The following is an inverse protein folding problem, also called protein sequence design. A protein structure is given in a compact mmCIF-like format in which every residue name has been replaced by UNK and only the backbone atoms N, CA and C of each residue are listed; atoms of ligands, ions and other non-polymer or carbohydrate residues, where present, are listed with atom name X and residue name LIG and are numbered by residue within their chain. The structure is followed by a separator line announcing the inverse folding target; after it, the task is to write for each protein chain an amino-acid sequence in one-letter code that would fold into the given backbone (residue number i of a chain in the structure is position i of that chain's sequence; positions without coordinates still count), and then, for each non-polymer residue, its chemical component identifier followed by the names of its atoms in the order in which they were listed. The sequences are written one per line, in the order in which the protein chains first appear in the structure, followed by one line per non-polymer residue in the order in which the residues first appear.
data_IF_989486040396
#
_entry.id   IF_989486040396
#
_cell.length_a   1.000
_cell.length_b   1.000
_cell.length_c   1.000
_cell.angle_alpha   90.00
_cell.angle_beta   90.00
_cell.angle_gamma   90.00
#
_symmetry.space_group_name_H-M   'P 1'
#
loop_
_entity.id
_entity.type
_entity.pdbx_description
1 polymer ?
#
# COMPACT_ATOMS: atom_id res chain seq x y z
N UNK A 1 -23.26 -4.80 -8.37
CA UNK A 1 -24.18 -5.01 -7.33
C UNK A 1 -23.51 -5.46 -6.09
N UNK A 2 -22.98 -4.35 -5.40
CA UNK A 2 -22.13 -5.02 -4.26
C UNK A 2 -23.68 -4.77 -3.22
N UNK A 3 -23.72 -6.57 -2.65
CA UNK A 3 -24.89 -6.11 -1.26
C UNK A 3 -23.94 -5.38 -0.27
N UNK A 4 -24.58 -4.60 0.46
CA UNK A 4 -24.25 -4.01 1.81
C UNK A 4 -24.04 -5.07 2.82
N UNK A 5 -23.08 -5.41 3.62
CA UNK A 5 -22.83 -6.37 4.36
C UNK A 5 -24.07 -5.85 5.80
N UNK A 6 -24.64 -6.41 6.29
CA UNK A 6 -25.61 -6.09 7.56
C UNK A 6 -24.80 -5.24 8.34
N UNK A 7 -25.92 -3.79 8.98
CA UNK A 7 -25.20 -3.28 9.86
C UNK A 7 -23.98 -3.95 11.12
N UNK A 8 -24.71 -4.43 11.34
CA UNK A 8 -24.34 -5.08 12.86
C UNK A 8 -22.92 -5.75 11.96
N UNK A 9 -22.53 -6.46 11.33
CA UNK A 9 -21.32 -7.10 10.64
C UNK A 9 -20.45 -5.81 10.34
N UNK A 10 -20.76 -4.63 9.61
CA UNK A 10 -19.52 -3.79 9.65
C UNK A 10 -19.27 -2.77 10.81
N UNK A 11 -20.52 -2.78 11.78
CA UNK A 11 -20.05 -2.01 13.11
C UNK A 11 -18.93 -2.68 13.82
N UNK A 12 -18.85 -3.84 13.97
CA UNK A 12 -17.88 -5.15 14.60
C UNK A 12 -16.56 -5.15 13.93
N UNK A 13 -16.96 -5.18 12.57
CA UNK A 13 -15.54 -5.41 12.02
C UNK A 13 -14.87 -3.97 12.02
N UNK A 14 -15.63 -2.83 11.96
CA UNK A 14 -14.90 -1.44 12.38
C UNK A 14 -14.35 -1.53 13.48
N UNK A 15 -14.79 -1.81 14.56
CA UNK A 15 -14.16 -1.92 15.81
C UNK A 15 -13.00 -2.60 15.89
N UNK A 16 -13.04 -4.15 15.31
CA UNK A 16 -11.60 -4.66 15.26
C UNK A 16 -10.78 -4.15 14.64
N UNK A 17 -10.80 -3.63 13.32
CA UNK A 17 -9.91 -2.66 12.89
C UNK A 17 -9.41 -1.35 13.88
N UNK A 18 -10.22 -0.84 14.39
CA UNK A 18 -9.95 -0.19 15.55
C UNK A 18 -9.12 -0.41 16.53
N UNK A 19 -9.38 -1.37 17.10
CA UNK A 19 -8.94 -2.09 18.43
C UNK A 19 -7.29 -1.91 18.48
N UNK A 20 -6.35 -2.01 17.60
CA UNK A 20 -5.24 -2.38 17.40
C UNK A 20 -4.22 -0.53 17.37
N UNK A 21 -4.98 0.66 16.81
CA UNK A 21 -4.58 1.23 16.59
C UNK A 21 -4.35 1.93 15.32
N UNK A 22 -3.53 3.34 14.68
CA UNK A 22 -3.54 3.28 13.46
C UNK A 22 -4.37 3.06 12.96
N UNK A 23 -4.15 3.73 10.94
CA UNK A 23 -5.32 3.59 10.02
C UNK A 23 -5.89 2.14 9.48
N UNK A 24 -7.43 2.15 9.88
CA UNK A 24 -8.05 0.98 10.04
C UNK A 24 -8.55 0.35 8.61
N UNK A 25 -8.60 1.28 7.07
CA UNK A 25 -8.37 0.83 5.97
C UNK A 25 -7.02 0.12 5.77
N UNK A 26 -5.48 1.02 6.35
CA UNK A 26 -4.42 -0.16 6.19
C UNK A 26 -4.43 -1.53 6.61
N UNK A 27 -4.57 -1.61 7.56
CA UNK A 27 -4.99 -2.82 8.47
C UNK A 27 -5.89 -3.92 7.87
N UNK A 28 -7.22 -3.11 7.42
CA UNK A 28 -7.74 -3.66 6.87
C UNK A 28 -7.34 -5.00 5.20
N UNK A 29 -6.41 -3.78 4.86
CA UNK A 29 -5.40 -4.45 3.42
C UNK A 29 -4.32 -5.50 3.73
N UNK A 30 -3.96 -4.96 4.89
CA UNK A 30 -2.44 -5.76 5.45
C UNK A 30 -3.53 -7.00 5.62
N UNK A 31 -4.68 -7.14 6.69
CA UNK A 31 -5.17 -8.89 7.12
C UNK A 31 -5.43 -8.93 5.26
N UNK A 32 -6.50 -8.80 5.16
CA UNK A 32 -6.62 -8.83 3.31
C UNK A 32 -5.73 -9.86 2.31
N UNK A 33 -4.26 -9.17 2.18
CA UNK A 33 -3.18 -9.97 2.10
C UNK A 33 -2.34 -11.15 2.80
N UNK A 34 -2.86 -11.10 3.75
CA UNK A 34 -1.96 -12.65 4.61
C UNK A 34 -3.23 -13.45 4.67
N UNK A 35 -4.42 -13.50 4.36
CA UNK A 35 -5.42 -14.37 4.23
C UNK A 35 -5.34 -14.68 2.82
N UNK A 36 -4.81 -13.69 1.84
CA UNK A 36 -5.21 -14.62 0.23
C UNK A 36 -3.96 -14.86 0.24
N UNK A 37 -2.51 -14.61 0.62
CA UNK A 37 -1.23 -15.03 0.75
C UNK A 37 -1.42 -16.23 0.88
N UNK A 38 -2.08 -16.85 1.99
CA UNK A 38 -2.37 -18.33 2.94
C UNK A 38 -2.59 -19.00 1.71
N UNK A 39 -3.86 -18.69 1.17
CA UNK A 39 -4.89 -19.55 0.22
C UNK A 39 -4.43 -19.71 -1.02
N UNK A 40 -3.40 -18.36 -1.19
CA UNK A 40 -2.86 -18.80 -2.82
C UNK A 40 -1.34 -19.25 -2.65
N UNK A 41 -0.99 -19.46 -1.63
CA UNK A 41 0.53 -20.91 -1.13
C UNK A 41 -0.11 -21.83 -0.73
N UNK A 42 -1.09 -22.06 -0.61
CA UNK A 42 -1.62 -23.40 -0.18
C UNK A 42 -2.60 -24.05 -1.14
N UNK A 43 -3.35 -22.96 -2.14
CA UNK A 43 -4.67 -24.26 -2.74
C UNK A 43 -4.41 -23.30 -4.52
N UNK A 44 -4.31 -22.42 -4.48
CA UNK A 44 -4.83 -21.82 -5.71
C UNK A 44 -3.20 -21.00 -6.39
N UNK A 45 -1.95 -20.85 -5.64
CA UNK A 45 -0.62 -20.57 -6.74
C UNK A 45 -0.41 -21.82 -8.22
N UNK A 46 -0.84 -22.74 -8.26
CA UNK A 46 -0.96 -23.46 -9.33
C UNK A 46 -2.15 -23.50 -10.63
N UNK A 47 -2.99 -23.11 -9.85
CA UNK A 47 -4.40 -22.77 -10.39
C UNK A 47 -4.50 -21.94 -11.85
N UNK A 48 -4.76 -22.95 -12.91
CA UNK A 48 -4.62 -22.06 -14.16
C UNK A 48 -5.23 -20.67 -14.49
N UNK A 49 -6.64 -20.07 -13.76
CA UNK A 49 -6.87 -19.03 -13.72
C UNK A 49 -6.28 -18.14 -13.24
N UNK A 50 -5.36 -17.96 -12.04
CA UNK A 50 -4.20 -17.63 -11.31
C UNK A 50 -3.06 -17.59 -11.99
N UNK A 51 -2.47 -18.65 -12.57
CA UNK A 51 -1.30 -18.57 -13.49
C UNK A 51 -1.57 -17.59 -14.47
N UNK A 52 -2.85 -17.39 -15.18
CA UNK A 52 -2.88 -16.80 -16.35
C UNK A 52 -2.68 -14.88 -15.59
N UNK A 53 -3.25 -14.73 -14.85
CA UNK A 53 -3.27 -13.70 -13.49
C UNK A 53 -2.00 -12.89 -13.09
N UNK A 54 -1.11 -13.69 -12.95
CA UNK A 54 -0.08 -13.12 -12.62
C UNK A 54 1.29 -13.21 -13.56
N UNK A 55 0.92 -14.22 -14.67
CA UNK A 55 2.11 -14.03 -16.09
C UNK A 55 1.49 -13.02 -16.68
N UNK A 56 0.21 -12.04 -17.09
CA UNK A 56 -0.25 -11.22 -17.27
C UNK A 56 0.13 -9.63 -17.05
N UNK A 57 0.16 -9.64 -15.20
CA UNK A 57 0.77 -8.79 -15.07
C UNK A 57 1.88 -8.57 -15.00
N UNK A 58 3.34 -9.31 -15.08
CA UNK A 58 4.16 -9.78 -15.52
C UNK A 58 4.52 -9.70 -14.01
N UNK A 59 3.99 -10.38 -13.34
CA UNK A 59 4.43 -11.19 -11.49
C UNK A 59 3.43 -9.85 -10.76
N UNK A 60 4.29 -9.50 -9.97
CA UNK A 60 4.24 -8.71 -8.64
C UNK A 60 4.61 -7.20 -8.89
N UNK A 61 3.85 -6.39 -8.11
CA UNK A 61 4.78 -5.06 -8.09
C UNK A 61 5.87 -5.32 -6.98
N UNK A 62 6.78 -3.98 -7.01
CA UNK A 62 8.30 -4.02 -6.32
C UNK A 62 7.79 -4.14 -4.77
N UNK A 63 6.67 -3.39 -4.69
CA UNK A 63 6.47 -3.64 -2.90
C UNK A 63 5.80 -4.94 -2.33
N UNK A 64 4.48 -5.33 -3.43
CA UNK A 64 4.38 -6.61 -3.29
C UNK A 64 5.77 -8.23 -3.63
N UNK A 65 6.39 -7.92 -4.19
CA UNK A 65 7.81 -8.85 -4.59
C UNK A 65 8.66 -8.97 -3.46
N UNK A 66 8.75 -7.45 -2.24
CA UNK A 66 9.39 -7.85 -0.98
C UNK A 66 8.79 -8.86 -0.39
N UNK A 67 7.35 -8.44 0.12
CA UNK A 67 6.24 -9.50 0.58
C UNK A 67 6.48 -10.56 0.18
N UNK A 68 6.30 -10.70 -1.06
CA UNK A 68 6.23 -12.51 -1.07
C UNK A 68 7.72 -13.04 -1.21
N UNK A 69 8.84 -12.14 -1.27
CA UNK A 69 10.01 -13.17 -0.99
C UNK A 69 10.42 -12.93 0.56
N UNK A 70 9.66 -12.17 1.38
CA UNK A 70 9.71 -12.62 2.76
C UNK A 70 9.15 -14.04 3.28
N UNK A 71 8.04 -13.99 2.53
CA UNK A 71 7.18 -15.44 2.96
C UNK A 71 6.60 -16.17 2.32
N UNK A 72 6.77 -15.93 1.20
CA UNK A 72 6.65 -17.58 0.05
C UNK A 72 7.20 -18.30 0.04
N UNK A 73 7.18 -19.51 -0.26
CA UNK A 73 7.56 -21.02 0.09
C UNK A 73 8.56 -20.87 -1.59
N UNK A 74 9.81 -20.97 -1.40
CA UNK A 74 10.79 -20.66 -2.54
C UNK A 74 10.39 -21.92 -3.67
N UNK A 75 10.21 -22.88 -3.66
CA UNK A 75 9.57 -23.68 -4.91
C UNK A 75 8.75 -23.19 -5.66
N UNK A 76 7.06 -22.85 -4.77
CA UNK A 76 6.16 -22.25 -5.84
C UNK A 76 6.62 -20.59 -6.04
N UNK A 77 7.55 -19.80 -5.51
CA UNK A 77 7.79 -18.60 -5.88
C UNK A 77 9.12 -19.13 -7.50
N UNK A 78 9.75 -20.13 -7.01
CA UNK A 78 10.33 -20.78 -8.18
C UNK A 78 9.67 -21.50 -9.24
N UNK A 79 8.34 -22.14 -9.40
CA UNK A 79 7.25 -22.05 -9.99
C UNK A 79 7.12 -20.48 -10.97
N UNK A 80 6.85 -19.84 -10.43
CA UNK A 80 5.66 -18.67 -10.12
C UNK A 80 6.59 -18.01 -11.69
N UNK A 81 7.82 -17.61 -11.13
CA UNK A 81 8.89 -17.02 -11.84
C UNK A 81 9.03 -18.08 -13.55
N UNK A 82 8.97 -19.32 -13.25
CA UNK A 82 9.43 -20.05 -14.12
C UNK A 82 8.18 -19.88 -15.42
N UNK A 83 7.30 -19.62 -15.16
CA UNK A 83 5.92 -19.18 -15.88
C UNK A 83 5.91 -17.99 -16.58
N UNK A 84 6.58 -17.33 -15.78
CA UNK A 84 6.36 -15.52 -15.56
C UNK A 84 7.76 -15.53 -16.87
N UNK A 85 8.88 -15.75 -16.54
CA UNK A 85 9.87 -16.11 -17.61
C UNK A 85 9.62 -16.61 -19.24
N UNK A 86 8.84 -18.13 -18.90
CA UNK A 86 8.59 -18.81 -20.33
C UNK A 86 7.58 -18.06 -21.02
N UNK A 87 6.43 -16.91 -20.72
CA UNK A 87 6.08 -16.16 -21.14
C UNK A 87 6.80 -14.70 -21.92
N UNK A 88 7.65 -14.36 -21.05
CA UNK A 88 8.21 -13.11 -22.07
C UNK A 88 9.23 -13.78 -22.90
N UNK A 89 10.12 -14.85 -22.69
CA UNK A 89 10.75 -15.29 -23.87
C UNK A 89 10.03 -15.81 -25.03
N UNK A 90 8.92 -16.45 -24.67
CA UNK A 90 8.15 -16.47 -26.09
C UNK A 90 7.74 -15.29 -26.40
N UNK A 91 7.48 -14.12 -25.59
CA UNK A 91 7.14 -12.24 -26.43
C UNK A 91 7.99 -12.06 -27.71
N UNK A 92 8.96 -12.32 -26.41
CA UNK A 92 10.43 -12.08 -27.24
C UNK A 92 10.97 -12.25 -28.15
N UNK A 93 10.87 -13.63 -28.60
CA UNK A 93 11.00 -14.58 -29.65
C UNK A 93 10.22 -14.58 -30.78
N UNK A 94 9.25 -14.29 -30.52
CA UNK A 94 8.21 -13.92 -31.27
C UNK A 94 8.27 -12.96 -32.45
N UNK A 95 8.24 -14.09 -33.77
CA UNK A 95 8.31 -13.05 -35.01
C UNK A 95 7.25 -11.99 -35.12
N UNK A 96 7.44 -10.68 -35.53
CA UNK A 96 6.68 -9.62 -35.45
C UNK A 96 5.53 -9.78 -36.36
N UNK A 97 4.16 -9.41 -36.18
CA UNK A 97 3.16 -9.59 -36.75
C UNK A 97 3.16 -9.73 -38.58
N UNK A 98 2.70 -10.57 -39.23
CA UNK A 98 2.88 -9.89 -40.72
C UNK A 98 1.80 -9.00 -40.98
N UNK A 99 2.21 -7.89 -41.84
CA UNK A 99 1.76 -6.79 -42.21
C UNK A 99 0.45 -6.74 -43.45
N UNK A 100 -0.39 -7.03 -42.93
CA UNK A 100 -2.08 -6.65 -43.45
C UNK A 100 -1.94 -5.97 -44.86
N UNK A 101 -1.24 -5.14 -44.75
CA UNK A 101 -1.51 -3.55 -45.58
C UNK A 101 -0.20 -2.86 -46.13
N UNK A 102 0.19 -2.38 -47.57
CA UNK A 102 1.61 -1.45 -48.01
C UNK A 102 1.12 0.17 -47.35
N UNK A 103 -0.24 0.39 -46.65
CA UNK A 103 0.02 1.59 -45.97
C UNK A 103 0.66 1.40 -44.59
N UNK A 104 0.23 0.44 -43.98
CA UNK A 104 1.62 0.04 -42.64
C UNK A 104 2.66 -0.03 -42.29
N UNK A 105 3.16 -0.25 -44.10
CA UNK A 105 5.31 -0.31 -44.26
C UNK A 105 5.62 1.05 -44.02
N UNK A 106 4.95 1.63 -44.53
CA UNK A 106 4.90 3.41 -44.66
C UNK A 106 5.56 4.24 -43.17
N UNK A 107 4.40 3.36 -42.09
CA UNK A 107 4.59 3.94 -40.52
C UNK A 107 5.01 3.19 -39.61
N UNK A 108 5.68 2.44 -39.89
CA UNK A 108 7.02 1.86 -38.85
C UNK A 108 8.40 2.49 -38.80
N UNK A 109 7.97 3.20 -38.00
CA UNK A 109 9.54 3.55 -36.99
C UNK A 109 8.96 3.01 -35.49
N UNK A 110 8.68 1.96 -35.59
CA UNK A 110 8.43 0.90 -34.10
C UNK A 110 9.85 1.28 -34.21
N UNK A 111 10.04 1.50 -33.14
CA UNK A 111 12.25 1.12 -32.18
C UNK A 111 11.79 0.04 -31.49
N UNK A 112 13.65 -0.62 -31.26
CA UNK A 112 13.00 -1.84 -30.70
C UNK A 112 13.14 -1.52 -29.79
N UNK A 113 12.90 -0.17 -28.83
CA UNK A 113 12.19 0.17 -27.69
C UNK A 113 11.03 -0.39 -27.51
N UNK A 114 9.85 0.23 -28.69
CA UNK A 114 8.65 0.21 -28.50
C UNK A 114 8.28 -1.22 -28.44
N UNK A 115 9.06 -2.40 -29.48
CA UNK A 115 8.84 -3.72 -28.97
C UNK A 115 9.16 -4.34 -28.04
N UNK A 116 10.17 -4.01 -26.99
CA UNK A 116 10.60 -4.60 -25.92
C UNK A 116 9.68 -3.84 -24.91
N UNK A 117 8.74 -2.43 -24.97
CA UNK A 117 7.75 -2.25 -23.87
C UNK A 117 7.06 -2.27 -23.74
N UNK A 118 6.44 -3.25 -25.14
CA UNK A 118 5.38 -4.23 -25.30
C UNK A 118 5.34 -5.52 -24.74
N UNK A 119 6.46 -6.03 -24.82
CA UNK A 119 6.59 -7.44 -24.30
C UNK A 119 6.88 -7.09 -22.59
N UNK A 120 7.80 -6.20 -22.28
CA UNK A 120 7.65 -6.01 -20.69
C UNK A 120 6.42 -5.23 -20.05
N UNK A 121 5.54 -4.60 -20.90
CA UNK A 121 4.64 -3.79 -20.01
C UNK A 121 3.82 -5.36 -19.25
N UNK A 122 3.26 -4.73 -18.26
CA UNK A 122 1.93 -5.84 -17.55
C UNK A 122 0.62 -5.57 -18.12
N UNK A 123 0.32 -6.23 -18.66
CA UNK A 123 -1.38 -6.20 -19.18
C UNK A 123 -2.37 -7.02 -18.41
N UNK A 124 -2.13 -6.23 -16.77
CA UNK A 124 -3.50 -6.41 -15.33
C UNK A 124 -2.68 -5.43 -14.30
N UNK A 125 -3.33 -5.96 -13.49
CA UNK A 125 -2.46 -5.16 -11.99
C UNK A 125 -2.00 -6.62 -11.11
N UNK A 126 -1.34 -6.19 -10.88
CA UNK A 126 -0.76 -6.71 -9.63
C UNK A 126 -1.70 -7.89 -8.68
N UNK A 127 -1.94 -8.95 -8.71
CA UNK A 127 -2.81 -9.50 -7.54
C UNK A 127 -2.92 -8.95 -6.25
N UNK A 128 -2.23 -8.58 -5.35
CA UNK A 128 -2.13 -8.17 -4.42
C UNK A 128 -2.50 -6.80 -4.28
N UNK A 129 -2.07 -5.91 -5.33
CA UNK A 129 -2.48 -4.70 -5.36
C UNK A 129 -4.34 -4.92 -5.06
N UNK A 130 -4.71 -6.13 -6.21
CA UNK A 130 -6.05 -5.88 -6.23
C UNK A 130 -6.98 -6.22 -4.86
N UNK A 131 -6.36 -7.10 -4.71
CA UNK A 131 -6.56 -7.29 -3.27
C UNK A 131 -6.92 -6.52 -2.13
N UNK A 132 -5.54 -5.90 -1.93
CA UNK A 132 -5.63 -4.28 -1.35
C UNK A 132 -6.38 -3.66 -1.17
N UNK A 133 -6.76 -2.70 -2.50
CA UNK A 133 -7.73 -2.03 -3.21
C UNK A 133 -8.87 -2.73 -2.76
N UNK A 134 -9.35 -3.51 -2.91
CA UNK A 134 -10.60 -4.15 -2.54
C UNK A 134 -10.84 -4.19 -1.34
N UNK A 135 -10.09 -4.93 -0.42
CA UNK A 135 -10.42 -4.82 0.43
C UNK A 135 -10.38 -3.07 1.33
N UNK A 136 -9.48 -2.29 0.87
CA UNK A 136 -9.65 -1.04 1.28
C UNK A 136 -10.79 0.02 1.06
N UNK A 137 -11.38 0.03 -0.38
CA UNK A 137 -12.68 0.17 -1.09
C UNK A 137 -13.65 -0.08 -0.25
N UNK A 138 -14.05 -1.10 0.42
CA UNK A 138 -14.73 -1.98 0.77
C UNK A 138 -14.94 -1.05 2.20
N UNK A 139 -13.81 -1.60 3.11
CA UNK A 139 -13.47 -0.88 4.74
C UNK A 139 -13.78 0.57 4.30
N UNK A 140 -13.41 1.41 3.22
CA UNK A 140 -14.11 2.85 3.56
C UNK A 140 -15.13 3.19 3.57
N UNK A 141 -15.89 2.14 2.54
CA UNK A 141 -17.57 2.33 2.73
C UNK A 141 -18.19 2.01 3.99
N UNK A 142 -17.65 1.02 4.67
CA UNK A 142 -17.87 0.52 6.22
C UNK A 142 -17.94 1.24 6.54
N UNK A 143 -16.38 2.19 6.96
CA UNK A 143 -16.25 2.98 7.94
C UNK A 143 -16.99 4.39 7.90
N UNK A 144 -17.25 5.24 6.48
CA UNK A 144 -18.41 5.97 6.34
C UNK A 144 -19.58 5.64 7.09
N UNK A 145 -20.42 4.58 6.86
CA UNK A 145 -21.93 4.13 7.26
C UNK A 145 -21.93 4.13 8.58
N UNK A 146 -20.70 3.63 9.15
CA UNK A 146 -20.77 3.28 10.70
C UNK A 146 -20.06 4.30 11.33
N UNK A 147 -19.77 5.37 10.86
CA UNK A 147 -19.15 6.68 11.71
C UNK A 147 -20.40 7.41 11.33
N UNK A 148 -21.20 7.81 10.70
CA UNK A 148 -22.58 8.43 10.52
C UNK A 148 -23.19 7.75 11.50
N UNK A 149 -23.69 6.86 12.32
CA UNK A 149 -24.64 6.69 12.85
C UNK A 149 -24.02 5.50 14.14
N UNK A 150 -23.04 5.58 14.79
CA UNK A 150 -22.31 4.93 15.74
C UNK A 150 -20.98 5.84 16.50
N UNK A 151 -21.31 6.59 17.63
CA UNK A 151 -20.96 7.15 18.73
C UNK A 151 -19.55 6.53 19.24
N UNK A 152 -19.92 5.43 19.61
CA UNK A 152 -18.24 4.41 20.12
C UNK A 152 -17.87 4.19 19.34
N UNK A 153 -18.21 3.80 17.59
CA UNK A 153 -17.24 3.66 16.91
C UNK A 153 -16.45 4.90 16.59
N UNK A 154 -17.07 6.44 16.68
CA UNK A 154 -16.54 7.33 16.69
C UNK A 154 -15.23 7.79 17.70
N UNK A 155 -15.40 7.61 18.72
CA UNK A 155 -14.84 7.91 19.78
C UNK A 155 -13.66 6.76 19.38
N UNK A 156 -13.55 5.55 19.53
CA UNK A 156 -12.82 4.64 18.99
C UNK A 156 -11.86 4.97 17.66
N UNK A 157 -12.66 5.63 16.98
CA UNK A 157 -11.95 6.19 16.05
C UNK A 157 -10.62 7.28 16.04
N UNK A 158 -11.58 8.18 17.02
CA UNK A 158 -10.37 9.56 17.34
C UNK A 158 -9.16 8.65 18.19
N UNK A 159 -9.39 7.83 19.08
CA UNK A 159 -8.86 7.41 19.98
C UNK A 159 -7.49 6.38 19.27
N UNK A 160 -7.83 6.24 18.03
CA UNK A 160 -7.10 4.89 17.24
C UNK A 160 -6.22 5.96 16.44
N UNK A 161 -6.60 7.26 16.55
CA UNK A 161 -5.60 8.58 15.91
C UNK A 161 -5.90 8.19 13.94
N UNK A 162 -7.04 7.51 13.44
CA UNK A 162 -8.08 7.80 12.51
C UNK A 162 -6.87 7.49 11.60
N UNK A 163 -7.25 7.99 10.00
CA UNK A 163 -6.86 7.40 8.67
C UNK A 163 -5.35 8.01 8.29
N UNK A 164 -4.65 7.00 7.74
CA UNK A 164 -3.26 7.88 6.75
C UNK A 164 -4.02 8.78 5.75
N UNK A 165 -3.32 10.11 5.78
CA UNK A 165 -3.41 11.23 4.65
C UNK A 165 -4.57 10.36 2.69
N UNK A 166 -3.89 9.24 2.38
CA UNK A 166 -4.28 8.50 0.92
C UNK A 166 -5.32 8.04 1.60
N UNK A 167 -5.77 7.51 2.64
CA UNK A 167 -7.14 6.93 3.02
C UNK A 167 -8.23 7.98 3.67
N UNK A 168 -7.75 9.24 4.38
CA UNK A 168 -8.72 10.50 4.55
C UNK A 168 -9.17 10.59 2.67
N UNK A 169 -7.94 11.07 1.80
CA UNK A 169 -8.45 11.21 0.30
C UNK A 169 -9.70 10.00 0.04
N UNK A 170 -9.39 8.71 0.03
CA UNK A 170 -9.70 7.97 -0.31
C UNK A 170 -11.59 8.06 -0.02
N UNK A 171 -11.44 8.07 1.68
CA UNK A 171 -12.86 8.03 2.36
C UNK A 171 -13.76 9.57 1.81
N UNK A 172 -13.18 10.61 1.64
CA UNK A 172 -13.39 12.07 1.09
C UNK A 172 -14.18 11.51 0.21
N UNK A 173 -13.22 10.90 -1.07
CA UNK A 173 -13.74 10.76 -2.31
C UNK A 173 -14.94 10.03 -2.80
N UNK A 174 -15.16 8.78 -1.49
CA UNK A 174 -16.06 7.92 -1.33
C UNK A 174 -18.02 8.17 -0.63
N UNK A 175 -17.32 9.72 -0.21
CA UNK A 175 -18.33 9.83 0.87
C UNK A 175 -19.37 10.84 0.34
N UNK A 176 -20.74 10.09 -0.33
CA UNK A 176 -22.01 10.69 -0.66
C UNK A 176 -22.80 11.73 0.80
N UNK A 177 -23.94 12.45 0.35
CA UNK A 177 -24.43 13.58 1.02
C UNK A 177 -24.95 13.12 2.90
N UNK A 178 -25.08 12.28 2.79
CA UNK A 178 -25.60 11.35 4.05
C UNK A 178 -24.34 11.06 5.01
N UNK A 179 -23.36 11.44 4.70
CA UNK A 179 -21.81 11.45 5.51
C UNK A 179 -21.26 12.24 6.32
N UNK A 180 -22.62 13.22 6.61
CA UNK A 180 -21.65 14.54 7.16
C UNK A 180 -21.40 14.76 8.66
N UNK A 181 -21.48 13.53 9.41
CA UNK A 181 -21.34 13.67 10.80
C UNK A 181 -19.59 12.26 10.19
N UNK A 182 -20.08 11.63 9.85
CA UNK A 182 -19.05 10.81 9.43
C UNK A 182 -17.47 11.57 8.89
N UNK A 183 -17.81 12.38 7.98
CA UNK A 183 -16.72 13.52 7.60
C UNK A 183 -16.36 14.45 8.11
N UNK A 184 -17.54 14.76 8.47
CA UNK A 184 -17.06 16.23 10.03
C UNK A 184 -15.80 15.39 11.34
N UNK A 185 -16.00 13.96 11.92
CA UNK A 185 -15.51 13.62 12.80
C UNK A 185 -13.91 12.99 11.87
N UNK A 186 -13.99 12.83 10.96
CA UNK A 186 -12.75 12.57 10.27
C UNK A 186 -12.03 13.67 10.07
N UNK A 187 -12.35 14.65 9.62
CA UNK A 187 -12.08 16.05 9.69
C UNK A 187 -11.24 16.48 10.97
N UNK A 188 -11.84 16.45 11.95
CA UNK A 188 -11.46 16.80 13.65
C UNK A 188 -10.58 15.88 13.80
N UNK A 189 -10.34 14.65 13.68
CA UNK A 189 -9.05 13.66 13.98
C UNK A 189 -8.14 14.27 12.98
N UNK A 190 -8.03 14.45 11.95
CA UNK A 190 -7.08 14.71 10.84
C UNK A 190 -6.42 16.24 11.29
N UNK A 191 -7.64 16.79 11.71
CA UNK A 191 -7.08 18.49 12.19
C UNK A 191 -5.87 17.94 13.32
N UNK A 192 -6.71 17.66 14.60
CA UNK A 192 -6.06 17.47 15.53
C UNK A 192 -4.65 16.62 15.56
N UNK A 193 -4.52 15.71 14.95
CA UNK A 193 -3.13 15.03 14.35
C UNK A 193 -2.69 15.54 14.08
N UNK A 194 -2.63 16.37 12.74
CA UNK A 194 -1.93 17.30 11.82
C UNK A 194 -1.39 18.18 13.12
N UNK A 195 -1.97 18.98 13.48
CA UNK A 195 -1.52 20.01 14.67
C UNK A 195 -0.46 19.50 15.71
N UNK A 196 -1.06 18.10 16.55
CA UNK A 196 -0.32 17.96 17.07
C UNK A 196 1.24 17.07 16.57
N UNK A 197 1.22 16.67 14.97
CA UNK A 197 2.49 16.25 14.55
C UNK A 197 3.58 17.72 14.09
N UNK A 198 2.90 18.72 13.70
CA UNK A 198 3.78 20.12 13.64
C UNK A 198 4.13 20.90 14.83
N UNK A 199 3.49 20.82 15.90
CA UNK A 199 3.93 20.91 17.49
C UNK A 199 5.02 19.90 17.70
N UNK A 200 5.34 18.68 17.35
CA UNK A 200 6.13 17.41 17.48
C UNK A 200 7.27 18.18 16.62
N UNK A 201 7.04 18.26 15.53
CA UNK A 201 8.27 18.49 14.45
C UNK A 201 9.28 20.19 14.85
N UNK A 202 8.35 21.30 15.05
CA UNK A 202 8.75 22.43 15.81
C UNK A 202 9.92 22.28 16.75
N UNK A 203 9.07 21.17 18.12
CA UNK A 203 9.76 21.10 19.37
C UNK A 203 10.94 20.46 18.70
N UNK A 204 11.28 19.42 18.07
CA UNK A 204 12.18 18.69 18.02
C UNK A 204 13.26 19.33 17.15
N UNK A 205 12.97 20.42 16.20
CA UNK A 205 14.08 21.53 15.61
C UNK A 205 14.39 22.46 16.78
N UNK A 206 13.86 23.05 17.86
CA UNK A 206 13.66 23.54 19.13
C UNK A 206 14.66 22.91 19.45
N UNK A 207 14.57 21.77 19.99
CA UNK A 207 15.40 21.02 20.85
C UNK A 207 16.65 20.57 20.41
N UNK A 208 16.92 20.74 19.19
CA UNK A 208 17.77 20.49 18.11
C UNK A 208 19.21 21.40 18.05
N UNK A 209 18.48 22.43 18.18
CA UNK A 209 19.16 23.95 18.86
C UNK A 209 20.36 23.68 19.60
N UNK A 210 21.44 24.07 19.68
CA UNK A 210 22.42 24.19 20.69
C UNK A 210 22.25 24.80 21.88
N UNK A 211 21.13 26.56 22.01
CA UNK A 211 20.64 26.55 23.29
C UNK A 211 19.95 26.22 23.82
N UNK A 212 19.33 24.86 23.16
CA UNK A 212 18.16 24.12 24.40
C UNK A 212 18.52 22.75 24.40
N UNK A 213 19.50 22.05 23.91
CA UNK A 213 20.29 20.84 23.53
C UNK A 213 20.83 20.12 25.02
N UNK A 214 20.44 21.11 26.03
CA UNK A 214 20.58 20.43 27.41
C UNK A 214 19.21 20.35 28.20
N UNK A 215 17.83 20.30 27.56
CA UNK A 215 16.51 20.07 27.27
C UNK A 215 16.40 18.71 27.76
N UNK A 216 16.04 17.76 28.25
CA UNK A 216 15.21 16.28 27.78
C UNK A 216 14.53 16.45 26.58
N UNK A 217 15.00 15.51 25.69
CA UNK A 217 14.00 15.07 24.88
C UNK A 217 12.99 13.76 25.05
N UNK A 218 11.86 14.48 24.51
CA UNK A 218 10.55 13.99 24.63
C UNK A 218 10.22 13.08 23.24
N UNK A 219 8.56 13.48 23.39
CA UNK A 219 7.91 12.18 21.87
C UNK A 219 8.73 12.62 20.74
N UNK A 220 8.76 14.37 20.47
CA UNK A 220 9.38 14.40 19.36
C UNK A 220 10.55 14.36 18.83
N UNK A 221 11.21 12.98 19.36
CA UNK A 221 11.83 12.57 18.95
C UNK A 221 11.53 11.40 17.31
N UNK A 222 10.10 10.91 18.24
CA UNK A 222 9.20 10.37 17.07
C UNK A 222 8.42 10.90 16.12
N UNK A 223 8.27 12.18 15.91
CA UNK A 223 7.52 12.90 14.77
C UNK A 223 7.71 12.52 13.30
N UNK A 224 9.40 12.10 12.99
CA UNK A 224 9.32 11.38 11.50
C UNK A 224 8.73 10.42 11.79
N UNK A 225 8.59 9.42 12.70
CA UNK A 225 7.73 7.89 12.51
C UNK A 225 6.04 8.12 12.20
N UNK A 226 5.75 9.32 13.28
CA UNK A 226 4.54 9.62 13.42
C UNK A 226 3.99 10.14 11.81
N UNK A 227 4.97 11.28 11.33
CA UNK A 227 4.55 11.81 10.12
C UNK A 227 4.89 10.55 8.65
N UNK A 228 5.74 9.54 9.08
CA UNK A 228 5.91 8.88 7.75
C UNK A 228 4.11 7.79 8.06
N UNK A 229 3.80 7.50 9.12
CA UNK A 229 2.67 7.10 9.27
C UNK A 229 1.65 7.82 8.89
N UNK A 230 1.08 8.62 9.20
CA UNK A 230 0.49 9.45 8.59
C UNK A 230 0.49 9.57 7.18
N UNK A 231 1.25 9.97 6.65
CA UNK A 231 1.63 9.81 5.05
C UNK A 231 1.75 8.79 3.93
N UNK A 232 1.47 7.76 5.06
CA UNK A 232 0.57 6.69 4.28
C UNK A 232 1.65 5.52 4.47
N UNK A 233 2.81 5.44 5.22
CA UNK A 233 4.41 4.10 5.19
C UNK A 233 3.78 3.32 6.09
N UNK A 234 3.58 2.24 5.15
CA UNK A 234 3.36 0.81 6.51
C UNK A 234 4.62 -0.13 6.57
N UNK A 235 5.66 0.55 5.74
CA UNK A 235 6.85 -0.77 6.06
C UNK A 235 7.46 -0.60 7.00
N UNK A 236 8.37 -1.74 7.60
CA UNK A 236 9.46 -1.61 8.92
C UNK A 236 10.41 -0.63 8.33
N UNK A 237 10.40 0.52 8.85
CA UNK A 237 11.45 1.67 8.65
C UNK A 237 12.75 1.69 8.59
N UNK A 238 13.06 0.28 9.40
CA UNK A 238 14.66 -0.58 9.70
C UNK A 238 15.08 -1.23 8.35
N UNK A 239 14.15 -1.23 6.97
CA UNK A 239 15.47 -1.65 6.11
C UNK A 239 16.07 -0.81 5.15
N UNK A 240 15.70 0.24 5.03
CA UNK A 240 16.18 1.03 3.94
C UNK A 240 17.16 2.33 4.26
N UNK A 241 17.11 2.42 5.65
CA UNK A 241 17.77 3.52 6.14
C UNK A 241 18.93 3.14 6.73
N UNK A 242 19.19 1.56 7.47
CA UNK A 242 20.63 0.69 7.58
C UNK A 242 21.66 0.60 6.79
N UNK A 243 21.61 0.96 5.53
CA UNK A 243 22.50 1.18 4.50
C UNK A 243 22.80 2.47 4.19
N UNK A 244 22.65 3.63 5.65
CA UNK A 244 24.16 4.24 5.06
C UNK A 244 25.59 3.64 4.85
N UNK A 245 26.57 3.85 4.17
CA UNK A 245 27.90 3.36 3.87
C UNK A 245 28.49 4.25 5.24
N UNK A 246 29.26 3.54 6.02
CA UNK A 246 29.99 3.70 7.37
C UNK A 246 31.12 4.77 6.78
N UNK A 247 31.21 5.92 6.92
CA UNK A 247 31.61 7.19 6.71
C UNK A 247 33.24 6.99 7.84
N UNK A 248 33.84 6.45 6.50
CA UNK A 248 35.46 6.24 7.19
C UNK A 248 35.69 7.20 7.88
N UNK A 249 35.50 7.45 9.34
CA UNK A 249 36.72 8.72 9.72
C UNK A 249 37.69 8.35 10.04
N UNK A 250 38.43 9.27 8.68
CA UNK A 250 39.62 9.75 9.12
C UNK A 250 41.03 9.29 10.27
N UNK A 251 42.18 8.68 9.80
CA UNK A 251 43.04 9.67 10.47
C UNK A 251 43.83 8.12 11.66
N UNK A 252 45.18 8.04 10.93
CA UNK A 252 46.21 7.43 11.42
C UNK A 252 47.22 8.64 11.00
N UNK A 253 47.76 9.01 11.69
CA UNK A 253 49.12 9.54 11.81
C UNK A 253 49.55 8.35 13.06
N UNK A 254 51.09 8.45 11.95
CA UNK A 254 52.30 8.08 12.35
C UNK A 254 53.15 7.73 11.62
#
# INVERSE_FOLDING_TARGET
MHRRAPAAYAASEIRHLLARGGCPICRAGQEAIERYLFWFFHESSSEPSVILRYVRSRGFCPRHLTLIGERGPQWQLTAIFSWIIADILRALDAPAPPLRSRFQQLRRHVSAGDALTRVLQPNGLCLLCEVEEEAASHTALMLLDVLEYDEDVRDRYAASGGCCLPHVHRVARAAGRHHEQAIATIHQVLRDRLASLEHLCNEFFRKADYRFAHEPKGEEREAWRQALQLFGYHGRATAVFDQAPARRAEGERS
#
